data_IF_670232318789
#
_entry.id   IF_670232318789
#
_cell.length_a   1.000
_cell.length_b   1.000
_cell.length_c   1.000
_cell.angle_alpha   90.00
_cell.angle_beta   90.00
_cell.angle_gamma   90.00
#
_symmetry.space_group_name_H-M   'P 1'
#
loop_
_entity.id
_entity.type
_entity.pdbx_description
1 polymer ?
#
# COMPACT_ATOMS: atom_id res chain seq x y z
N UNK A 1 -17.00 -7.74 -1.00
CA UNK A 1 -16.05 -8.36 -1.55
C UNK A 1 -16.00 -9.75 -1.31
N UNK A 2 -15.49 -9.75 0.53
CA UNK A 2 -15.02 -11.04 1.35
C UNK A 2 -16.26 -10.62 2.64
N UNK A 3 -17.47 -10.07 2.59
CA UNK A 3 -18.62 -10.16 3.49
C UNK A 3 -19.28 -10.77 3.57
N UNK A 4 -19.38 -12.03 2.43
CA UNK A 4 -19.83 -13.61 2.23
C UNK A 4 -19.38 -14.74 2.61
N UNK A 5 -17.63 -14.19 2.75
CA UNK A 5 -16.66 -15.35 2.43
C UNK A 5 -16.91 -16.12 3.82
N UNK A 6 -16.07 -17.06 4.55
CA UNK A 6 -15.81 -17.20 5.76
C UNK A 6 -14.44 -16.50 5.98
N UNK A 7 -14.20 -15.84 6.97
CA UNK A 7 -13.44 -15.00 6.96
C UNK A 7 -12.30 -15.64 8.27
N UNK A 8 -10.90 -16.19 8.45
CA UNK A 8 -10.28 -16.87 9.22
C UNK A 8 -9.68 -15.44 10.13
N UNK A 9 -9.11 -15.80 11.39
CA UNK A 9 -8.25 -15.11 11.85
C UNK A 9 -7.60 -14.02 11.35
N UNK A 10 -6.56 -14.73 10.28
CA UNK A 10 -5.83 -14.25 9.61
C UNK A 10 -6.21 -13.90 8.34
N UNK A 11 -6.32 -12.78 7.45
CA UNK A 11 -6.63 -12.25 5.97
C UNK A 11 -5.40 -11.55 5.74
N UNK A 12 -4.87 -12.43 4.49
CA UNK A 12 -3.35 -11.73 3.89
C UNK A 12 -4.27 -10.96 2.19
N UNK A 13 -4.39 -10.22 2.76
CA UNK A 13 -4.63 -9.13 1.06
C UNK A 13 -3.91 -9.14 0.35
N UNK A 14 -2.32 -8.90 0.37
CA UNK A 14 -0.86 -8.76 -0.69
C UNK A 14 0.18 -9.51 0.18
N UNK A 15 0.64 -9.96 -0.89
CA UNK A 15 1.82 -10.74 -0.29
C UNK A 15 2.50 -10.13 -1.85
N UNK A 16 4.23 -10.02 -1.60
CA UNK A 16 4.56 -9.76 -2.52
C UNK A 16 5.68 -10.92 -3.47
N UNK A 17 5.34 -12.10 -2.59
CA UNK A 17 5.52 -13.25 -3.37
C UNK A 17 4.75 -14.39 -4.26
N UNK A 18 3.46 -14.08 -3.82
CA UNK A 18 2.74 -14.40 -4.76
C UNK A 18 2.20 -14.47 -6.30
N UNK A 19 2.03 -15.56 -6.92
CA UNK A 19 2.07 -15.23 -8.70
C UNK A 19 1.11 -14.22 -9.30
N UNK A 20 -0.05 -13.42 -8.10
CA UNK A 20 -0.41 -12.50 -8.80
C UNK A 20 -0.82 -11.35 -7.71
N UNK A 21 0.31 -10.66 -7.24
CA UNK A 21 0.07 -10.23 -5.97
C UNK A 21 -0.62 -8.85 -5.96
N UNK A 22 -1.03 -8.14 -6.67
CA UNK A 22 -1.67 -7.03 -6.87
C UNK A 22 -3.39 -7.57 -7.60
N UNK A 23 -3.40 -8.95 -7.57
CA UNK A 23 -4.62 -9.20 -8.45
C UNK A 23 -5.98 -8.51 -7.58
N UNK A 24 -5.79 -8.25 -6.18
CA UNK A 24 -7.29 -7.22 -5.79
C UNK A 24 -7.04 -6.17 -5.71
N UNK A 25 -5.80 -5.25 -6.18
CA UNK A 25 -5.80 -4.31 -6.27
C UNK A 25 -5.72 -3.41 -7.64
N UNK A 26 -6.14 -2.04 -8.08
CA UNK A 26 -6.12 -1.43 -8.95
C UNK A 26 -4.86 -0.33 -8.29
N UNK A 27 -3.99 -0.19 -9.53
CA UNK A 27 -2.62 0.51 -9.65
C UNK A 27 -2.80 1.52 -10.27
N UNK A 28 -2.69 2.72 -9.65
CA UNK A 28 -2.51 4.36 -10.26
C UNK A 28 -1.58 4.82 -10.45
N UNK A 29 -1.03 5.32 -11.25
CA UNK A 29 -0.03 6.12 -11.65
C UNK A 29 -0.03 7.72 -12.10
N UNK A 30 0.81 8.44 -11.66
CA UNK A 30 1.22 9.54 -12.25
C UNK A 30 1.39 9.57 -13.81
N UNK A 31 0.50 10.13 -14.57
CA UNK A 31 0.78 9.78 -16.29
C UNK A 31 1.51 11.01 -16.47
N UNK A 32 1.95 12.09 -16.03
CA UNK A 32 2.52 13.63 -16.23
C UNK A 32 4.26 13.55 -15.68
N UNK A 33 4.73 12.05 -14.87
CA UNK A 33 5.91 12.09 -14.95
C UNK A 33 6.36 10.43 -14.97
N UNK A 34 6.45 9.86 -15.90
CA UNK A 34 6.00 8.83 -16.38
C UNK A 34 7.94 8.03 -15.77
N UNK A 35 9.11 8.92 -16.30
CA UNK A 35 10.08 8.43 -15.95
C UNK A 35 10.41 8.13 -13.96
N UNK A 36 10.02 8.98 -13.61
CA UNK A 36 9.80 9.43 -12.01
C UNK A 36 8.91 8.58 -11.06
N UNK A 37 7.93 8.19 -11.68
CA UNK A 37 6.54 7.16 -11.24
C UNK A 37 6.54 5.38 -11.37
N UNK A 38 6.55 4.70 -10.60
CA UNK A 38 6.42 3.42 -11.11
C UNK A 38 6.32 2.45 -9.81
N UNK A 39 5.26 1.47 -10.10
CA UNK A 39 5.21 0.55 -9.13
C UNK A 39 5.78 -0.98 -9.58
N UNK A 40 6.61 -1.49 -9.07
CA UNK A 40 7.02 -2.27 -9.42
C UNK A 40 7.58 -3.34 -8.03
N UNK A 41 7.62 -5.01 -8.51
CA UNK A 41 8.05 -6.15 -7.70
C UNK A 41 9.33 -6.07 -7.84
N UNK A 42 10.11 -5.20 -6.95
CA UNK A 42 11.77 -5.33 -6.35
C UNK A 42 12.03 -6.57 -6.17
N UNK A 43 12.37 -7.50 -7.35
CA UNK A 43 12.59 -8.85 -7.09
C UNK A 43 14.14 -8.93 -7.38
N UNK A 44 15.41 -8.67 -6.38
CA UNK A 44 16.86 -8.60 -6.46
C UNK A 44 17.17 -10.14 -6.95
N UNK A 45 16.75 -11.41 -7.24
CA UNK A 45 17.11 -12.50 -7.80
C UNK A 45 17.22 -11.98 -9.23
N UNK A 46 16.50 -11.28 -9.64
CA UNK A 46 16.94 -10.37 -11.30
C UNK A 46 17.78 -9.85 -11.15
N UNK A 47 18.44 -9.46 -12.40
CA UNK A 47 19.67 -8.37 -12.72
C UNK A 47 19.18 -7.06 -13.05
N UNK A 48 19.32 -5.82 -11.98
CA UNK A 48 18.75 -4.92 -11.89
C UNK A 48 18.97 -4.15 -12.80
N UNK A 49 18.30 -3.62 -13.63
CA UNK A 49 18.53 -2.48 -15.12
C UNK A 49 18.33 -1.55 -14.31
N UNK A 50 18.78 -0.35 -13.49
CA UNK A 50 18.86 0.80 -13.28
C UNK A 50 17.54 0.88 -11.87
N UNK A 51 18.13 0.40 -10.76
CA UNK A 51 17.43 1.18 -9.51
C UNK A 51 18.51 1.47 -8.89
N UNK A 52 18.35 3.43 -8.88
CA UNK A 52 18.97 4.30 -7.79
C UNK A 52 19.39 3.65 -6.66
N UNK A 53 21.01 2.98 -6.32
CA UNK A 53 21.52 2.45 -5.09
C UNK A 53 21.68 3.88 -3.98
N UNK A 54 20.48 3.82 -2.95
CA UNK A 54 20.33 4.58 -2.22
C UNK A 54 21.70 4.22 -1.23
N UNK A 55 22.50 5.22 -0.98
CA UNK A 55 23.89 4.83 0.17
C UNK A 55 23.09 4.72 1.51
N UNK A 56 23.36 3.78 2.21
CA UNK A 56 23.15 3.92 3.60
C UNK A 56 24.18 3.16 3.91
N UNK A 57 25.50 3.50 4.54
CA UNK A 57 26.05 2.29 5.75
C UNK A 57 24.72 3.08 7.14
N UNK A 58 24.23 2.39 7.08
CA UNK A 58 23.55 1.71 8.64
C UNK A 58 23.50 0.34 8.37
N UNK A 59 23.95 -0.32 9.52
CA UNK A 59 24.04 -1.99 9.43
C UNK A 59 22.83 -2.66 10.18
N UNK A 60 21.78 -2.76 9.10
CA UNK A 60 20.70 -3.10 9.46
C UNK A 60 20.70 -4.45 8.17
N UNK A 61 20.11 -5.43 9.22
CA UNK A 61 19.76 -6.73 8.13
C UNK A 61 19.34 -6.28 6.87
N UNK A 62 20.07 -6.54 5.73
CA UNK A 62 19.27 -6.65 4.34
C UNK A 62 18.23 -7.69 4.18
N UNK A 63 17.14 -7.57 4.03
CA UNK A 63 16.25 -8.33 3.87
C UNK A 63 15.86 -9.06 2.02
N UNK A 64 16.92 -9.87 2.09
CA UNK A 64 17.05 -10.10 0.67
C UNK A 64 15.65 -11.17 0.23
N UNK A 65 14.14 -10.17 -0.49
CA UNK A 65 13.09 -10.44 -0.24
C UNK A 65 12.32 -9.49 -1.27
N UNK A 66 11.54 -10.58 -2.21
CA UNK A 66 10.30 -9.91 -3.27
C UNK A 66 9.90 -8.87 -2.51
N UNK A 67 9.85 -7.40 -2.77
CA UNK A 67 8.54 -6.70 -2.11
C UNK A 67 8.65 -5.48 -3.45
N UNK A 68 7.33 -5.06 -2.83
CA UNK A 68 5.95 -4.16 -3.72
C UNK A 68 7.16 -2.78 -3.90
N UNK A 69 7.21 -2.28 -4.39
CA UNK A 69 8.22 -0.63 -4.56
C UNK A 69 7.25 0.26 -5.31
N UNK A 70 6.51 1.18 -4.78
CA UNK A 70 5.71 2.16 -5.53
C UNK A 70 6.77 3.59 -5.36
N UNK A 71 7.17 4.30 -5.99
CA UNK A 71 8.28 5.56 -6.10
C UNK A 71 7.24 6.03 -6.89
N UNK A 72 7.13 7.67 -6.44
CA UNK A 72 6.54 8.83 -7.62
C UNK A 72 6.88 9.99 -6.59
N UNK A 73 7.24 11.25 -7.54
CA UNK A 73 7.33 12.80 -6.32
C UNK A 73 6.43 13.07 -6.30
N UNK A 74 5.13 12.47 -6.17
CA UNK A 74 3.66 13.41 -5.45
C UNK A 74 2.91 11.61 -5.63
N UNK A 75 2.85 12.18 -4.12
CA UNK A 75 2.11 11.10 -2.98
C UNK A 75 0.58 10.99 -3.61
N UNK A 76 -0.34 12.10 -3.54
CA UNK A 76 -1.81 11.20 -3.91
C UNK A 76 -1.98 10.93 -5.51
N UNK A 77 -1.24 11.03 -6.24
CA UNK A 77 -1.22 10.24 -7.95
C UNK A 77 -0.87 9.33 -8.04
N UNK A 78 -0.02 8.70 -7.06
CA UNK A 78 0.49 7.10 -7.56
C UNK A 78 0.50 6.18 -6.10
N UNK A 79 -0.62 5.40 -5.88
CA UNK A 79 -0.95 4.54 -5.53
C UNK A 79 -1.33 3.21 -5.69
N UNK A 80 -1.88 2.19 -4.52
CA UNK A 80 -2.32 1.17 -5.12
C UNK A 80 -3.76 1.13 -4.49
N UNK A 81 -4.87 0.28 -4.87
CA UNK A 81 -6.13 0.46 -4.09
C UNK A 81 -7.12 -0.78 -4.14
N UNK A 82 -7.39 -1.32 -2.91
CA UNK A 82 -7.68 -2.53 -2.67
C UNK A 82 -9.62 -2.16 -2.28
N UNK A 83 -10.72 -2.37 -2.46
CA UNK A 83 -10.78 -3.49 -3.61
C UNK A 83 -10.38 -2.39 -5.46
N UNK A 84 -9.52 -3.20 -6.48
CA UNK A 84 -9.45 -2.84 -7.81
C UNK A 84 -10.73 -2.23 -8.20
N UNK A 85 -12.15 -2.12 -7.89
CA UNK A 85 -13.30 -1.81 -8.79
C UNK A 85 -13.82 -0.31 -7.60
N UNK A 86 -13.47 0.65 -8.11
CA UNK A 86 -14.11 1.86 -7.52
C UNK A 86 -15.42 1.45 -7.10
N UNK A 87 -15.97 2.13 -5.59
CA UNK A 87 -17.44 1.86 -4.91
C UNK A 87 -16.99 0.69 -4.73
N UNK A 88 -16.90 -0.23 -4.74
CA UNK A 88 -16.58 -1.76 -4.04
C UNK A 88 -15.79 -1.60 -2.76
N UNK A 89 -16.57 -2.41 -1.56
CA UNK A 89 -15.79 -2.46 -0.17
C UNK A 89 -15.22 -3.89 0.06
N UNK A 90 -14.01 -4.10 0.87
CA UNK A 90 -13.60 -5.49 1.23
C UNK A 90 -14.47 -6.02 2.25
N UNK A 91 -15.62 -5.68 2.83
CA UNK A 91 -15.83 -6.00 4.07
C UNK A 91 -15.38 -7.32 4.93
N UNK A 92 -14.17 -7.08 5.40
CA UNK A 92 -13.56 -7.45 6.50
C UNK A 92 -14.05 -6.86 7.57
N UNK A 93 -13.88 -8.31 8.40
CA UNK A 93 -14.40 -7.75 9.72
C UNK A 93 -13.58 -7.83 11.12
N UNK A 94 -12.14 -7.93 10.74
CA UNK A 94 -10.66 -8.25 11.76
C UNK A 94 -10.58 -6.22 12.56
N UNK A 95 -10.05 -6.63 13.45
CA UNK A 95 -10.33 -5.29 14.23
C UNK A 95 -9.31 -4.98 14.25
N UNK A 96 -7.90 -5.66 13.47
CA UNK A 96 -6.49 -5.26 13.28
C UNK A 96 -6.60 -5.47 12.12
N UNK A 97 -5.54 -3.96 11.51
CA UNK A 97 -4.59 -3.98 10.29
C UNK A 97 -3.11 -3.88 10.44
N UNK A 98 -2.43 -5.42 9.57
CA UNK A 98 -1.03 -5.14 9.88
C UNK A 98 -0.66 -4.55 8.38
N UNK A 99 0.47 -3.96 8.65
CA UNK A 99 0.97 -3.40 7.20
C UNK A 99 2.62 -3.63 7.59
N UNK A 100 3.32 -4.19 6.80
CA UNK A 100 5.03 -4.15 6.74
C UNK A 100 5.13 -3.24 5.69
N UNK A 101 6.27 -2.26 6.31
CA UNK A 101 6.63 -1.12 5.14
C UNK A 101 8.18 -0.48 5.55
N UNK A 102 8.70 -0.55 4.83
CA UNK A 102 10.13 0.32 4.71
C UNK A 102 10.26 0.91 4.97
N UNK A 103 10.84 2.15 5.92
CA UNK A 103 11.45 3.73 5.74
C UNK A 103 11.92 3.94 4.90
N UNK A 104 11.92 5.09 3.86
CA UNK A 104 12.98 4.65 3.14
C UNK A 104 13.59 6.42 3.25
N UNK A 105 13.37 6.87 4.44
CA UNK A 105 13.30 8.36 4.55
C UNK A 105 12.58 9.03 3.75
N UNK A 106 11.26 8.98 3.36
CA UNK A 106 10.90 9.72 2.39
C UNK A 106 9.17 9.84 3.04
N UNK A 107 8.69 10.68 2.30
CA UNK A 107 7.19 10.62 2.99
C UNK A 107 6.05 9.77 2.30
N UNK A 108 5.37 9.17 3.47
CA UNK A 108 4.33 7.80 2.67
C UNK A 108 2.88 7.74 3.60
N UNK A 109 1.93 7.62 3.15
CA UNK A 109 0.56 7.42 3.50
C UNK A 109 0.06 6.07 3.05
N UNK A 110 -1.01 6.01 4.09
CA UNK A 110 -2.08 4.52 3.93
C UNK A 110 -3.51 5.74 4.10
N UNK A 111 -4.40 4.51 3.10
CA UNK A 111 -6.09 5.35 3.91
C UNK A 111 -6.80 3.32 3.98
N UNK A 112 -7.31 4.30 5.21
CA UNK A 112 -8.50 2.63 5.08
C UNK A 112 -10.21 3.36 5.16
N UNK A 113 -10.78 2.61 4.15
CA UNK A 113 -12.22 3.20 4.68
C UNK A 113 -12.71 1.96 6.13
N UNK A 114 -13.63 2.66 6.35
CA UNK A 114 -13.83 2.17 7.47
C UNK A 114 -15.88 1.66 7.50
N UNK A 115 -16.98 1.24 8.10
CA UNK A 115 -18.26 0.91 8.13
C UNK A 115 -18.44 0.67 9.63
N UNK A 116 -19.58 1.72 10.08
CA UNK A 116 -19.90 0.99 11.32
C UNK A 116 -21.23 0.35 11.53
N UNK A 117 -21.58 -0.20 12.82
CA UNK A 117 -22.65 -1.22 11.96
C UNK A 117 -23.89 -0.42 11.88
N UNK A 118 -24.13 0.41 11.50
CA UNK A 118 -24.99 1.05 11.49
C UNK A 118 -24.69 1.84 9.37
N UNK A 119 -23.72 1.06 9.51
CA UNK A 119 -23.55 1.46 7.83
C UNK A 119 -22.82 2.68 7.45
N UNK A 120 -22.44 3.75 8.50
CA UNK A 120 -21.84 4.79 7.86
C UNK A 120 -20.64 4.58 7.85
N UNK A 121 -19.99 4.77 6.97
CA UNK A 121 -18.83 4.84 5.88
C UNK A 121 -17.97 6.15 6.38
N UNK A 122 -16.54 6.07 6.26
CA UNK A 122 -15.63 7.16 6.80
C UNK A 122 -14.35 6.67 6.24
N UNK A 123 -13.48 7.63 6.28
CA UNK A 123 -12.49 7.04 5.60
C UNK A 123 -11.00 7.56 6.76
N UNK A 124 -10.12 6.51 7.40
CA UNK A 124 -8.76 6.76 8.25
C UNK A 124 -7.36 7.17 7.38
N UNK A 125 -7.17 7.99 7.18
CA UNK A 125 -5.35 8.17 6.54
C UNK A 125 -4.49 8.29 7.60
N UNK A 126 -3.35 7.43 7.51
CA UNK A 126 -2.33 7.97 8.43
C UNK A 126 -1.14 8.18 7.41
N UNK A 127 -0.62 9.28 7.64
CA UNK A 127 1.01 10.10 6.99
C UNK A 127 2.54 9.95 8.06
N UNK A 128 3.31 10.23 7.33
CA UNK A 128 4.46 10.55 8.13
C UNK A 128 4.50 12.07 8.43
N UNK A 129 3.89 13.03 7.18
CA UNK A 129 3.80 14.33 7.23
C UNK A 129 2.80 15.21 8.30
N UNK A 130 1.84 14.59 8.63
CA UNK A 130 1.01 14.94 9.27
C UNK A 130 1.63 14.97 10.98
N UNK A 131 1.42 16.23 11.30
CA UNK A 131 1.94 16.12 12.93
C UNK A 131 0.47 16.25 13.72
N UNK A 132 -0.32 16.72 13.62
CA UNK A 132 -1.81 16.36 14.64
C UNK A 132 -2.73 15.35 14.02
N UNK A 133 -3.68 14.93 14.73
CA UNK A 133 -4.68 14.65 13.99
C UNK A 133 -5.76 15.88 13.54
N UNK A 134 -6.80 15.87 12.94
CA UNK A 134 -7.62 16.37 12.04
C UNK A 134 -8.67 15.49 11.52
N UNK A 135 -9.94 15.69 12.23
CA UNK A 135 -11.26 15.69 12.01
C UNK A 135 -12.34 16.08 10.81
N UNK A 136 -12.32 15.60 9.41
CA UNK A 136 -13.05 16.13 8.71
C UNK A 136 -14.37 15.43 8.77
N UNK A 137 -15.09 16.62 8.84
CA UNK A 137 -16.76 16.21 8.23
C UNK A 137 -17.20 16.60 6.95
N UNK A 138 -17.40 15.82 6.37
CA UNK A 138 -17.97 15.81 4.80
C UNK A 138 -19.56 16.31 4.67
#
# INVERSE_FOLDING_TARGET
MFSAAVQPAIVSLFSSTGSNPLQLFSTHCDNSLPSDTFVLLNDRSKPQTNLVSGSSDESGFLLDQTVLHIHSPSLPKTYIQCPSQSGKELGLRHSWIHVQARNLGRDWSFEVGIADQVGRKGTLRFSTFQVCSVVFDE
#
